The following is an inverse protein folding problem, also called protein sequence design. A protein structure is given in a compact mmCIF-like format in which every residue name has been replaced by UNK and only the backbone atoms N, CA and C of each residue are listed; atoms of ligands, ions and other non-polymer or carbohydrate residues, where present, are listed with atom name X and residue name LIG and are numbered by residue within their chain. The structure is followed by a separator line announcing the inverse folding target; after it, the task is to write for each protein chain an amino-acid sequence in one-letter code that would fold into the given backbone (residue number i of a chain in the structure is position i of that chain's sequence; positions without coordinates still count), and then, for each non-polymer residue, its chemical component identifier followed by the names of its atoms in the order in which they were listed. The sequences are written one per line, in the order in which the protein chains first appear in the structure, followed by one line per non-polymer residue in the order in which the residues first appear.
data_IF_479750303594
#
_entry.id   IF_479750303594
#
_cell.length_a   1.000
_cell.length_b   1.000
_cell.length_c   1.000
_cell.angle_alpha   90.00
_cell.angle_beta   90.00
_cell.angle_gamma   90.00
#
_symmetry.space_group_name_H-M   'P 1'
#
loop_
_entity.id
_entity.type
_entity.pdbx_description
1 polymer ?
#
# COMPACT_ATOMS: atom_id res chain seq x y z
N UNK A 1 -32.36 10.43 -27.64
CA UNK A 1 -31.18 10.76 -27.12
C UNK A 1 -31.32 11.71 -26.17
N UNK A 2 -31.51 11.42 -24.82
CA UNK A 2 -31.92 12.13 -23.51
C UNK A 2 -30.64 12.09 -22.47
N UNK A 3 -29.88 13.10 -22.60
CA UNK A 3 -28.86 13.28 -21.42
C UNK A 3 -29.31 14.17 -20.14
N UNK A 4 -29.58 13.60 -19.57
CA UNK A 4 -30.52 14.14 -18.40
C UNK A 4 -29.39 15.43 -17.75
N UNK A 5 -30.25 16.31 -16.87
CA UNK A 5 -30.22 17.31 -15.87
C UNK A 5 -29.72 16.84 -14.27
N UNK A 6 -28.56 15.22 -14.82
CA UNK A 6 -28.37 15.05 -13.36
C UNK A 6 -26.91 14.80 -13.37
N UNK A 7 -25.93 15.58 -14.64
CA UNK A 7 -24.55 15.67 -14.79
C UNK A 7 -24.14 16.26 -13.53
N UNK A 8 -24.28 17.46 -13.37
CA UNK A 8 -23.92 18.20 -12.11
C UNK A 8 -23.74 17.58 -10.92
N UNK A 9 -25.01 16.98 -10.26
CA UNK A 9 -24.81 16.18 -9.24
C UNK A 9 -24.11 14.97 -8.69
N UNK A 10 -24.11 13.84 -9.86
CA UNK A 10 -22.83 12.97 -10.00
C UNK A 10 -21.48 13.85 -10.46
N UNK A 11 -21.28 14.52 -11.13
CA UNK A 11 -19.96 15.27 -11.04
C UNK A 11 -19.27 15.44 -9.88
N UNK A 12 -20.45 16.33 -8.78
CA UNK A 12 -20.00 17.21 -7.97
C UNK A 12 -19.68 15.48 -6.67
N UNK A 13 -20.27 14.31 -6.73
CA UNK A 13 -20.55 13.26 -6.23
C UNK A 13 -19.00 12.49 -6.26
N UNK A 14 -18.38 12.75 -7.48
CA UNK A 14 -17.26 12.14 -8.12
C UNK A 14 -15.79 12.87 -8.04
N UNK A 15 -16.04 14.34 -7.56
CA UNK A 15 -14.98 14.87 -7.07
C UNK A 15 -15.10 14.54 -5.60
N UNK A 16 -16.22 15.02 -4.59
CA UNK A 16 -16.50 14.48 -3.26
C UNK A 16 -15.68 13.37 -2.92
N UNK A 17 -15.79 12.24 -3.54
CA UNK A 17 -14.88 10.70 -3.19
C UNK A 17 -13.91 11.01 -4.35
N UNK A 18 -13.17 11.00 -5.32
CA UNK A 18 -12.11 10.96 -5.84
C UNK A 18 -11.02 12.02 -5.31
N UNK A 19 -11.18 13.77 -4.90
CA UNK A 19 -10.47 13.59 -4.55
C UNK A 19 -9.41 13.54 -3.14
N UNK A 20 -10.00 13.25 -1.98
CA UNK A 20 -9.78 12.78 -1.32
C UNK A 20 -8.85 11.12 -1.30
N UNK A 21 -9.57 10.61 -2.28
CA UNK A 21 -8.32 9.58 -2.89
C UNK A 21 -7.32 9.77 -3.57
N UNK A 22 -7.51 11.17 -4.42
CA UNK A 22 -5.78 11.20 -5.35
C UNK A 22 -5.14 11.75 -3.99
N UNK A 23 -5.45 12.70 -3.17
CA UNK A 23 -4.95 13.11 -2.18
C UNK A 23 -4.35 12.20 -1.45
N UNK A 24 -5.15 11.00 -0.98
CA UNK A 24 -4.75 9.99 -0.25
C UNK A 24 -3.44 9.58 -0.44
N UNK A 25 -3.22 8.73 -2.45
CA UNK A 25 -2.27 8.31 -2.76
C UNK A 25 -1.23 9.11 -3.19
N UNK A 26 -1.62 10.75 -3.38
CA UNK A 26 -0.20 11.44 -3.81
C UNK A 26 0.29 11.52 -2.15
N UNK A 27 0.31 11.83 -1.45
CA UNK A 27 0.58 11.59 0.17
C UNK A 27 1.69 10.59 0.23
N UNK A 28 0.79 9.18 -0.21
CA UNK A 28 1.71 8.31 0.03
C UNK A 28 2.88 7.78 -0.84
N UNK A 29 2.90 8.57 -2.12
CA UNK A 29 3.43 8.31 -3.13
C UNK A 29 4.93 9.29 -2.89
N UNK A 30 4.34 10.57 -2.51
CA UNK A 30 5.68 11.54 -1.80
C UNK A 30 6.32 11.29 -0.80
N UNK A 31 5.39 10.49 -0.03
CA UNK A 31 5.95 9.96 1.44
C UNK A 31 7.59 8.72 0.79
N UNK A 32 7.19 7.91 -0.09
CA UNK A 32 8.38 7.46 -0.19
C UNK A 32 9.36 8.20 -0.82
N UNK A 33 9.15 8.99 -2.11
CA UNK A 33 10.38 9.88 -2.42
C UNK A 33 11.14 10.72 -0.92
N UNK A 34 10.51 11.34 -0.51
CA UNK A 34 10.82 11.62 0.94
C UNK A 34 12.33 10.80 1.83
N UNK A 35 11.40 9.69 2.01
CA UNK A 35 12.01 8.47 2.61
C UNK A 35 13.36 8.42 1.31
N UNK A 36 13.29 8.30 0.31
CA UNK A 36 14.74 7.74 0.05
C UNK A 36 15.61 9.15 -0.66
N UNK A 37 15.06 10.39 -0.28
CA UNK A 37 15.93 11.68 -0.09
C UNK A 37 16.21 11.30 1.40
N UNK A 38 15.53 11.12 2.20
CA UNK A 38 16.23 11.15 3.81
C UNK A 38 17.67 9.92 3.66
N UNK A 39 17.61 8.71 2.70
CA UNK A 39 18.25 7.78 3.35
C UNK A 39 18.99 8.42 2.48
N UNK A 40 19.60 8.56 1.37
CA UNK A 40 20.02 9.12 0.41
C UNK A 40 21.16 10.63 1.25
N UNK A 41 20.73 11.60 1.63
CA UNK A 41 21.24 12.09 2.52
C UNK A 41 22.00 11.97 3.82
N UNK A 42 21.45 11.43 4.44
CA UNK A 42 22.14 10.71 5.38
C UNK A 42 23.12 9.14 5.50
N UNK A 43 22.63 8.75 4.67
CA UNK A 43 23.50 7.16 4.46
C UNK A 43 24.59 7.45 2.67
N UNK A 44 24.19 7.98 2.20
CA UNK A 44 24.73 8.36 1.06
C UNK A 44 24.01 7.56 -0.35
N UNK A 45 24.52 7.41 -1.59
CA UNK A 45 24.47 6.89 -2.82
C UNK A 45 23.99 5.39 -2.83
N UNK A 46 25.50 4.54 -2.58
CA UNK A 46 24.68 3.53 -2.87
C UNK A 46 23.61 2.65 -1.58
N UNK A 47 23.47 3.47 -0.39
CA UNK A 47 22.52 3.06 0.20
C UNK A 47 20.48 3.45 -0.11
N UNK A 48 20.67 4.59 -0.87
CA UNK A 48 20.45 5.03 -1.65
C UNK A 48 19.52 4.26 -2.88
N UNK A 49 20.41 3.50 -3.75
CA UNK A 49 20.01 2.44 -4.65
C UNK A 49 19.52 1.46 -3.80
N UNK A 50 20.21 0.83 -2.86
CA UNK A 50 19.82 -0.83 -2.26
C UNK A 50 18.44 -0.58 -1.49
N UNK A 51 18.01 0.84 -0.71
CA UNK A 51 16.83 1.17 -0.39
C UNK A 51 15.74 1.40 -1.53
N UNK A 52 16.12 1.82 -2.65
CA UNK A 52 15.41 1.67 -4.17
C UNK A 52 14.77 1.21 -4.30
N UNK A 53 15.64 -0.64 -4.68
CA UNK A 53 15.68 -1.36 -5.09
C UNK A 53 14.83 -2.01 -4.09
N UNK A 54 14.71 -2.21 -3.19
CA UNK A 54 14.02 -3.40 -2.10
C UNK A 54 12.55 -2.48 -2.04
N UNK A 55 12.40 -1.46 -1.68
CA UNK A 55 11.24 -0.48 -2.01
C UNK A 55 10.24 -0.89 -3.06
N UNK A 56 10.89 -0.55 -4.36
CA UNK A 56 10.18 -1.48 -5.47
C UNK A 56 10.18 -2.73 -5.45
N UNK A 57 10.57 -3.57 -5.03
CA UNK A 57 10.15 -4.80 -5.06
C UNK A 57 9.03 -5.01 -3.95
N UNK A 58 9.00 -4.45 -2.66
CA UNK A 58 7.87 -4.23 -1.90
C UNK A 58 6.94 -3.72 -2.47
N UNK A 59 6.78 -2.75 -3.19
CA UNK A 59 5.77 -1.95 -4.00
C UNK A 59 5.29 -3.30 -5.20
N UNK A 60 5.82 -3.96 -5.60
CA UNK A 60 5.48 -4.77 -6.48
C UNK A 60 4.67 -5.79 -5.40
N UNK A 61 4.65 -6.03 -4.53
CA UNK A 61 4.30 -6.99 -3.52
C UNK A 61 2.85 -6.23 -3.23
N UNK A 62 3.24 -5.19 -2.57
CA UNK A 62 1.75 -4.64 -1.89
C UNK A 62 0.71 -4.33 -3.02
N UNK A 63 1.07 -3.88 -4.31
CA UNK A 63 0.14 -3.76 -5.31
C UNK A 63 -0.60 -4.47 -6.23
N UNK A 64 0.25 -5.72 -5.87
CA UNK A 64 -0.78 -6.96 -6.37
C UNK A 64 -2.08 -7.58 -5.18
N UNK A 65 -1.52 -6.91 -4.16
CA UNK A 65 -2.43 -7.03 -2.96
C UNK A 65 -3.76 -6.00 -2.81
N UNK A 66 -3.25 -4.60 -4.08
CA UNK A 66 -4.30 -3.99 -4.17
C UNK A 66 -5.52 -4.17 -4.95
N UNK A 67 -5.30 -5.37 -5.74
CA UNK A 67 -6.58 -5.82 -5.99
C UNK A 67 -7.51 -6.63 -5.16
N UNK A 68 -6.93 -6.85 -3.70
CA UNK A 68 -8.09 -7.12 -2.60
C UNK A 68 -8.50 -5.81 -2.50
N UNK A 69 -7.94 -4.89 -2.36
CA UNK A 69 -8.73 -3.22 -2.33
C UNK A 69 -9.86 -3.36 -2.83
N UNK A 70 -9.32 -3.20 -4.36
CA UNK A 70 -10.88 -3.05 -5.57
C UNK A 70 -11.53 -3.75 -5.18
N UNK A 71 -11.33 -5.43 -5.21
CA UNK A 71 -12.67 -6.54 -4.55
C UNK A 71 -13.45 -5.93 -3.33
N UNK A 72 -12.92 -5.71 -2.63
CA UNK A 72 -13.67 -5.40 -1.33
C UNK A 72 -14.68 -4.02 -1.40
N UNK A 73 -13.69 -3.04 -2.37
CA UNK A 73 -14.53 -1.54 -2.29
C UNK A 73 -15.52 -2.14 -3.47
N UNK A 74 -15.73 -3.24 -4.48
CA UNK A 74 -16.54 -3.37 -5.58
C UNK A 74 -17.76 -4.15 -5.00
N UNK A 75 -17.49 -4.98 -3.63
CA UNK A 75 -18.23 -5.96 -3.42
C UNK A 75 -19.13 -5.19 -2.44
N UNK A 76 -18.44 -4.30 -1.17
CA UNK A 76 -19.04 -3.67 -0.02
C UNK A 76 -19.74 -2.48 -0.96
N UNK A 77 -19.73 -1.19 -2.48
CA UNK A 77 -20.23 -0.50 -2.43
C UNK A 77 -22.02 -1.65 -2.92
N UNK A 78 -21.69 -2.20 -3.26
CA UNK A 78 -23.04 -2.83 -4.66
C UNK A 78 -23.99 -3.33 -2.86
N UNK A 79 -23.13 -3.97 -1.59
CA UNK A 79 -24.32 -4.49 -0.74
C UNK A 79 -24.59 -3.03 0.03
N UNK A 80 -23.66 -1.90 0.22
CA UNK A 80 -24.21 -1.22 1.50
C UNK A 80 -25.15 -0.52 0.17
N UNK A 81 -24.89 0.10 -1.09
CA UNK A 81 -26.27 0.14 -1.59
C UNK A 81 -27.44 -0.08 -1.70
N UNK A 82 -27.22 -1.48 -1.24
CA UNK A 82 -28.93 -2.43 -1.15
C UNK A 82 -29.17 -2.15 0.13
N UNK A 83 -28.73 -1.59 1.01
CA UNK A 83 -28.54 -1.76 2.36
C UNK A 83 -28.41 -3.04 3.03
N UNK A 84 -27.66 -3.96 2.72
CA UNK A 84 -27.25 -5.11 3.06
C UNK A 84 -26.36 -5.20 3.74
N UNK A 85 -26.38 -4.39 5.11
CA UNK A 85 -24.70 -4.17 5.95
C UNK A 85 -23.89 -5.09 6.31
N UNK A 86 -25.14 -6.44 7.09
CA UNK A 86 -24.27 -7.69 7.31
C UNK A 86 -23.11 -8.31 6.63
N UNK A 87 -23.65 -8.12 4.96
CA UNK A 87 -23.07 -9.05 3.95
C UNK A 87 -22.06 -7.93 3.76
N UNK A 88 -22.28 -6.84 3.70
CA UNK A 88 -20.88 -6.10 3.47
C UNK A 88 -19.78 -6.18 4.44
N UNK A 89 -20.50 -6.14 5.54
CA UNK A 89 -19.56 -6.52 6.33
C UNK A 89 -18.78 -7.96 6.39
N UNK A 90 -19.31 -9.14 6.25
CA UNK A 90 -18.95 -10.10 5.95
C UNK A 90 -17.71 -10.23 4.89
N UNK A 91 -17.80 -9.21 4.06
CA UNK A 91 -16.77 -8.80 3.11
C UNK A 91 -15.81 -8.93 3.21
N UNK A 92 -15.83 -7.60 4.46
CA UNK A 92 -14.60 -7.38 4.93
C UNK A 92 -14.27 -7.99 6.09
N UNK A 93 -14.72 -8.87 6.43
CA UNK A 93 -14.61 -10.09 7.65
C UNK A 93 -13.69 -11.14 6.87
N UNK A 94 -14.01 -11.14 5.73
CA UNK A 94 -13.76 -12.19 4.71
C UNK A 94 -12.36 -12.14 4.06
N UNK A 95 -12.25 -10.88 3.64
CA UNK A 95 -10.94 -10.18 2.94
C UNK A 95 -10.23 -9.98 3.74
N UNK A 96 -10.47 -9.88 5.32
CA UNK A 96 -9.37 -9.46 6.23
C UNK A 96 -8.53 -11.14 6.71
N UNK A 97 -9.55 -12.30 6.68
CA UNK A 97 -9.04 -13.72 6.65
C UNK A 97 -8.25 -14.00 5.83
N UNK A 98 -8.53 -13.57 4.85
CA UNK A 98 -7.80 -13.77 2.96
C UNK A 98 -6.22 -13.48 3.12
N UNK A 99 -6.51 -11.79 3.70
CA UNK A 99 -5.45 -10.93 3.66
C UNK A 99 -4.56 -11.42 4.57
N UNK A 100 -4.68 -12.23 5.72
CA UNK A 100 -3.82 -12.38 7.15
C UNK A 100 -3.35 -13.78 5.99
N UNK A 101 -4.25 -15.26 5.95
CA UNK A 101 -3.26 -16.08 5.49
C UNK A 101 -2.18 -15.65 4.38
N UNK A 102 -2.68 -14.95 3.38
CA UNK A 102 -1.80 -14.47 2.56
C UNK A 102 -0.57 -13.55 2.80
N UNK A 103 -0.61 -12.91 3.33
CA UNK A 103 0.13 -12.09 4.30
C UNK A 103 1.24 -12.45 4.94
N UNK A 104 0.31 -13.70 5.87
CA UNK A 104 1.45 -14.37 6.37
C UNK A 104 2.14 -15.51 5.77
N UNK A 105 1.57 -16.12 4.32
CA UNK A 105 2.44 -16.74 3.40
C UNK A 105 3.83 -16.05 3.05
N UNK A 106 3.54 -14.91 2.42
CA UNK A 106 4.19 -14.09 1.98
C UNK A 106 5.48 -13.50 3.18
N UNK A 107 4.90 -13.10 4.10
CA UNK A 107 6.05 -13.24 5.00
C UNK A 107 7.18 -14.59 5.40
N UNK A 108 6.55 -15.51 5.54
CA UNK A 108 7.03 -16.97 5.75
C UNK A 108 7.97 -16.99 4.77
N UNK A 109 7.43 -16.91 3.14
CA UNK A 109 8.07 -17.28 1.64
C UNK A 109 9.40 -16.18 1.90
N UNK A 110 9.25 -15.00 1.64
CA UNK A 110 10.61 -14.06 1.40
C UNK A 110 11.55 -13.87 2.69
N UNK A 111 11.18 -14.32 4.35
CA UNK A 111 12.43 -15.07 4.88
C UNK A 111 13.37 -16.03 4.62
N UNK A 112 12.85 -16.73 3.72
CA UNK A 112 13.71 -17.59 3.10
C UNK A 112 14.40 -17.49 1.54
N UNK A 113 13.18 -16.59 0.91
CA UNK A 113 13.91 -16.35 -0.01
C UNK A 113 14.42 -15.03 -0.25
N UNK A 114 14.26 -14.15 0.33
CA UNK A 114 14.60 -13.10 0.23
C UNK A 114 16.11 -12.54 0.16
N UNK A 115 16.94 -12.70 0.17
CA UNK A 115 18.71 -12.86 0.21
C UNK A 115 18.62 -13.31 -1.55
N UNK A 116 17.72 -14.10 -2.25
CA UNK A 116 18.42 -14.34 -3.71
C UNK A 116 17.18 -13.45 -4.40
N UNK A 117 16.29 -12.55 -4.21
CA UNK A 117 15.91 -11.59 -4.79
C UNK A 117 16.26 -10.53 -5.18
N UNK A 118 17.01 -10.04 -4.20
CA UNK A 118 18.34 -8.34 -4.89
C UNK A 118 19.47 -9.60 -5.11
N UNK A 119 19.53 -8.68 -6.64
CA UNK A 119 20.81 -9.01 -7.30
C UNK A 119 20.91 -7.53 -7.40
N UNK A 120 22.48 -6.77 -7.58
CA UNK A 120 23.20 -5.88 -8.25
C UNK A 120 24.70 -6.27 -8.55
N UNK A 121 24.90 -5.59 -9.31
CA UNK A 121 26.53 -5.66 -9.79
C UNK A 121 27.58 -5.73 -8.75
N UNK A 122 26.84 -4.20 -7.85
CA UNK A 122 28.08 -4.67 -6.55
C UNK A 122 27.40 -5.25 -5.26
N UNK A 123 28.04 -5.90 -4.84
CA UNK A 123 27.28 -7.00 -3.44
C UNK A 123 26.83 -5.63 -2.69
N UNK A 124 27.42 -4.72 -2.31
CA UNK A 124 26.92 -3.84 -1.22
C UNK A 124 25.78 -3.47 -1.72
N UNK A 125 25.38 -2.62 -2.86
CA UNK A 125 23.85 -2.48 -2.63
C UNK A 125 23.10 -3.41 -2.75
N UNK A 126 23.31 -5.04 -2.92
CA UNK A 126 22.52 -6.03 -2.84
C UNK A 126 21.96 -6.51 -1.35
N UNK A 127 23.41 -6.10 -0.18
CA UNK A 127 23.22 -6.10 0.78
C UNK A 127 22.79 -5.31 1.27
N UNK A 128 22.51 -3.99 1.29
CA UNK A 128 21.70 -2.52 1.68
C UNK A 128 20.21 -2.86 1.34
N UNK A 129 19.99 -3.19 0.06
CA UNK A 129 18.58 -4.21 0.04
C UNK A 129 17.78 -4.67 0.71
N UNK A 130 18.51 -6.04 0.94
CA UNK A 130 18.32 -7.31 1.71
C UNK A 130 18.36 -6.82 3.35
N UNK A 131 19.75 -5.63 3.75
CA UNK A 131 18.84 -5.22 4.95
C UNK A 131 17.80 -4.41 5.06
N UNK A 132 17.37 -3.62 4.37
CA UNK A 132 16.31 -2.71 4.47
C UNK A 132 14.74 -3.48 4.14
N UNK A 133 14.45 -4.70 3.57
CA UNK A 133 14.23 -5.66 3.81
C UNK A 133 13.59 -6.64 4.25
N UNK A 134 14.41 -6.83 4.92
CA UNK A 134 14.12 -7.53 5.98
C UNK A 134 13.63 -7.00 7.20
N UNK A 135 13.75 -5.47 7.41
CA UNK A 135 13.07 -4.70 8.78
C UNK A 135 12.06 -4.04 8.36
N UNK A 136 11.46 -4.14 6.96
CA UNK A 136 10.17 -3.72 6.15
C UNK A 136 9.57 -4.97 5.98
N UNK A 137 9.57 -6.14 6.23
CA UNK A 137 8.70 -7.32 5.78
C UNK A 137 7.89 -7.58 6.03
N UNK A 138 7.70 -6.92 7.83
CA UNK A 138 6.79 -7.48 8.63
C UNK A 138 5.77 -6.19 8.39
N UNK A 139 5.82 -5.35 7.32
CA UNK A 139 4.80 -4.38 7.34
C UNK A 139 4.23 -4.66 5.92
N UNK A 140 4.58 -5.84 5.58
CA UNK A 140 3.69 -6.05 3.83
C UNK A 140 2.35 -7.26 4.21
N UNK A 141 2.12 -8.02 5.30
CA UNK A 141 1.34 -8.61 5.70
C UNK A 141 0.15 -7.46 6.75
N UNK A 142 0.43 -6.60 7.17
CA UNK A 142 0.06 -5.32 7.57
C UNK A 142 -0.82 -4.34 6.61
N UNK A 143 -0.23 -4.20 5.41
CA UNK A 143 -0.49 -3.77 4.50
C UNK A 143 -1.54 -4.18 3.82
N UNK A 144 -1.53 -5.58 3.57
CA UNK A 144 -2.99 -6.05 2.99
C UNK A 144 -4.08 -6.13 3.96
N UNK A 145 -4.05 -6.15 4.90
CA UNK A 145 -5.17 -6.11 6.02
C UNK A 145 -5.56 -4.10 6.09
N UNK A 146 -4.64 -3.12 5.88
CA UNK A 146 -5.08 -1.78 5.69
C UNK A 146 -5.79 -1.76 4.40
N UNK A 147 -4.81 -2.27 3.05
CA UNK A 147 -5.19 -2.44 1.88
C UNK A 147 -7.11 -2.92 1.97
N UNK A 148 -7.62 -3.95 2.54
CA UNK A 148 -8.60 -4.54 2.57
C UNK A 148 -9.81 -3.49 3.63
N UNK A 149 -9.28 -2.78 4.52
CA UNK A 149 -9.81 -2.05 5.39
C UNK A 149 -10.23 -0.66 4.43
N UNK A 150 -9.22 0.12 3.69
CA UNK A 150 -9.20 1.34 3.11
C UNK A 150 -10.63 0.41 1.96
N UNK A 151 -10.58 -0.59 1.12
CA UNK A 151 -11.57 -0.96 0.28
C UNK A 151 -12.69 -0.60 0.88
N UNK A 152 -12.82 -1.22 2.16
CA UNK A 152 -14.51 -0.84 2.73
C UNK A 152 -14.61 0.30 2.87
N UNK A 153 -13.91 1.12 3.54
CA UNK A 153 -14.20 2.87 4.23
C UNK A 153 -14.18 3.31 2.55
N UNK A 154 -13.84 3.30 1.17
CA UNK A 154 -14.26 3.73 0.26
C UNK A 154 -15.47 2.73 -0.15
N UNK A 155 -15.89 1.78 -0.64
CA UNK A 155 -17.06 1.34 -0.78
C UNK A 155 -18.23 1.24 0.08
N UNK A 156 -18.39 2.36 1.20
CA UNK A 156 -19.43 2.30 2.01
C UNK A 156 -19.70 4.15 1.87
N UNK A 157 -18.56 4.61 0.85
CA UNK A 157 -18.21 6.21 0.99
C UNK A 157 -18.07 6.86 1.78
N UNK A 158 -17.22 6.44 2.73
CA UNK A 158 -16.25 7.29 3.87
C UNK A 158 -14.80 7.24 3.66
N UNK A 159 -14.12 7.52 2.22
CA UNK A 159 -12.86 7.62 1.67
C UNK A 159 -11.85 9.20 2.83
N UNK A 160 -12.83 10.03 3.46
CA UNK A 160 -12.54 11.20 4.48
C UNK A 160 -11.80 9.71 5.88
N UNK A 161 -11.79 8.81 6.02
CA UNK A 161 -11.32 8.25 7.27
C UNK A 161 -10.26 7.36 6.79
N UNK A 162 -9.62 7.61 5.34
CA UNK A 162 -8.70 6.99 5.08
C UNK A 162 -7.44 7.85 4.95
N UNK A 163 -7.95 9.32 4.64
CA UNK A 163 -7.35 9.87 4.82
C UNK A 163 -6.71 10.95 6.14
N UNK A 164 -7.59 10.70 7.05
CA UNK A 164 -7.46 11.18 8.66
C UNK A 164 -6.63 10.47 9.14
N UNK A 165 -6.37 9.42 8.46
CA UNK A 165 -5.75 8.04 9.35
C UNK A 165 -4.16 8.17 8.92
N UNK A 166 -3.85 8.19 7.33
CA UNK A 166 -2.61 8.81 6.56
C UNK A 166 -1.99 9.88 6.87
N UNK A 167 -2.63 10.81 6.89
CA UNK A 167 -1.96 12.31 7.59
C UNK A 167 -0.88 11.87 8.54
N UNK A 168 -1.24 11.63 10.02
CA UNK A 168 -0.91 11.45 10.81
C UNK A 168 0.37 10.48 11.04
N UNK A 169 -0.09 8.74 10.72
CA UNK A 169 1.29 8.00 9.78
C UNK A 169 2.03 8.59 8.87
N UNK A 170 1.62 9.04 8.03
CA UNK A 170 3.23 10.06 7.16
C UNK A 170 3.93 10.63 7.96
N UNK A 171 3.28 11.98 8.77
CA UNK A 171 3.90 12.24 9.35
C UNK A 171 4.87 11.40 10.38
N UNK A 172 4.49 10.64 11.00
CA UNK A 172 5.06 9.32 12.06
C UNK A 172 6.23 9.19 11.48
N UNK A 173 5.77 8.10 10.34
CA UNK A 173 6.87 7.58 9.51
C UNK A 173 7.82 8.38 8.90
N UNK A 174 7.57 10.11 8.51
CA UNK A 174 9.07 10.15 7.89
C UNK A 174 10.03 10.96 9.54
N UNK A 175 9.16 11.35 10.07
CA UNK A 175 10.05 11.58 11.79
C UNK A 175 10.46 10.30 12.02
N UNK A 176 10.35 9.01 11.85
CA UNK A 176 11.12 7.89 12.39
C UNK A 176 12.26 7.49 11.45
N UNK A 177 11.63 8.00 10.00
CA UNK A 177 12.81 7.15 8.96
C UNK A 177 14.11 8.47 9.36
N UNK A 178 13.87 9.54 9.38
CA UNK A 178 15.06 10.51 9.73
C UNK A 178 15.66 10.84 11.32
N UNK A 179 14.97 10.31 12.22
CA UNK A 179 15.35 9.61 13.54
C UNK A 179 16.26 8.32 13.48
N UNK A 180 15.97 7.59 12.85
CA UNK A 180 16.53 5.99 12.80
C UNK A 180 17.83 5.99 11.88
N UNK A 181 17.63 6.79 10.94
CA UNK A 181 18.67 7.04 9.61
C UNK A 181 20.39 7.69 9.95
N UNK A 182 19.89 8.88 11.14
CA UNK A 182 21.19 9.35 11.32
C UNK A 182 20.38 11.00 11.75
N UNK A 183 19.58 11.07 11.87
CA UNK A 183 18.48 12.41 12.53
C UNK A 183 19.12 13.12 13.66
N UNK A 184 18.97 12.20 14.25
CA UNK A 184 19.64 12.12 15.55
C UNK A 184 20.87 11.75 16.14
N UNK A 185 22.06 12.07 15.14
CA UNK A 185 23.18 11.92 14.96
C UNK A 185 23.89 10.26 14.85
N UNK A 186 25.05 10.46 14.22
CA UNK A 186 25.55 8.88 13.34
C UNK A 186 25.25 7.71 14.51
N UNK A 187 26.39 7.98 15.90
CA UNK A 187 26.61 7.03 16.72
C UNK A 187 25.16 6.51 17.18
N UNK A 188 23.87 7.36 16.64
CA UNK A 188 22.62 6.33 17.18
C UNK A 188 21.81 5.51 15.94
N UNK A 189 22.32 5.94 14.69
CA UNK A 189 21.92 5.57 13.30
C UNK A 189 21.88 4.44 13.27
N UNK A 190 20.75 3.77 13.01
CA UNK A 190 20.52 2.16 12.39
C UNK A 190 20.78 2.07 11.03
N UNK A 191 21.48 2.92 10.55
CA UNK A 191 21.63 2.88 9.10
C UNK A 191 20.21 2.52 8.10
N UNK A 192 20.35 1.70 7.24
CA UNK A 192 19.48 1.44 6.15
C UNK A 192 17.78 0.41 6.98
N UNK A 193 18.96 -0.41 8.10
CA UNK A 193 17.99 -1.25 9.15
C UNK A 193 16.67 -0.33 9.45
N UNK A 194 17.18 0.95 10.11
CA UNK A 194 16.04 2.15 10.43
C UNK A 194 14.69 2.54 9.60
N UNK A 195 15.43 2.91 8.61
CA UNK A 195 14.23 3.05 7.46
C UNK A 195 13.61 1.67 7.31
N UNK A 196 13.61 0.77 7.16
CA UNK A 196 13.24 -0.71 6.85
C UNK A 196 11.87 -0.74 8.37
N UNK A 197 12.52 -0.48 9.47
CA UNK A 197 11.98 -0.37 10.68
C UNK A 197 11.07 0.70 10.97
N UNK A 198 11.36 1.69 10.68
CA UNK A 198 10.46 3.07 10.77
C UNK A 198 9.02 2.47 9.43
N UNK A 199 9.20 2.08 8.61
CA UNK A 199 8.25 1.34 7.78
C UNK A 199 7.12 0.44 8.18
N UNK A 200 8.11 -0.25 8.78
CA UNK A 200 7.14 -1.57 9.56
C UNK A 200 6.29 -0.72 11.25
N UNK A 201 6.27 -0.09 11.72
CA UNK A 201 6.72 0.36 12.93
C UNK A 201 5.64 1.53 12.56
N UNK A 202 5.20 2.89 11.32
CA UNK A 202 4.20 3.27 10.77
C UNK A 202 3.65 2.77 10.45
N UNK A 203 3.49 1.54 9.79
CA UNK A 203 2.23 0.84 9.29
C UNK A 203 1.77 0.09 10.37
N UNK A 204 2.59 -0.69 11.38
CA UNK A 204 1.34 -0.79 12.85
C UNK A 204 0.75 0.27 12.94
N UNK A 205 1.01 1.21 13.19
CA UNK A 205 0.96 2.47 13.90
C UNK A 205 -1.15 2.53 13.27
N UNK A 206 -0.31 2.69 11.92
CA UNK A 206 -1.73 2.67 10.44
C UNK A 206 -2.63 1.51 10.72
N UNK A 207 -2.34 0.66 10.91
CA UNK A 207 -3.49 -0.37 11.40
C UNK A 207 -3.61 -0.50 12.07
N UNK A 208 -3.59 -0.17 13.38
CA UNK A 208 -4.01 -0.08 14.90
C UNK A 208 -4.68 0.94 15.01
N UNK A 209 -4.51 2.67 14.18
CA UNK A 209 -5.64 3.18 13.81
C UNK A 209 -6.82 3.13 12.78
N UNK A 210 -6.79 2.83 11.85
CA UNK A 210 -7.81 1.77 10.86
C UNK A 210 -8.55 0.65 11.94
N UNK A 211 -8.09 -0.27 12.91
CA UNK A 211 -8.76 -1.17 13.53
C UNK A 211 -9.51 -0.55 14.25
N UNK A 212 -9.05 0.68 15.24
CA UNK A 212 -9.78 1.52 16.43
C UNK A 212 -11.28 1.85 15.53
N UNK A 213 -10.77 2.66 14.48
CA UNK A 213 -12.18 2.74 13.45
C UNK A 213 -13.09 2.44 13.25
N UNK A 214 -12.90 0.75 12.75
CA UNK A 214 -13.46 -0.19 12.60
C UNK A 214 -14.26 -0.76 14.02
N UNK A 215 -13.43 -0.59 14.91
CA UNK A 215 -13.89 -1.29 16.77
C UNK A 215 -14.61 -0.10 16.88
N UNK A 216 -14.87 0.95 16.28
CA UNK A 216 -16.17 1.90 16.81
C UNK A 216 -17.32 1.32 16.94
N UNK A 217 -18.20 1.62 17.92
CA UNK A 217 -19.73 0.96 18.32
C UNK A 217 -20.88 0.95 17.02
N UNK A 218 -20.87 2.35 16.51
CA UNK A 218 -21.83 2.88 15.29
C UNK A 218 -21.14 1.60 14.23
N UNK A 219 -19.71 1.84 13.64
CA UNK A 219 -19.45 0.51 12.86
C UNK A 219 -19.43 -0.60 12.78
N UNK A 220 -19.17 -1.30 14.01
CA UNK A 220 -19.05 -2.45 14.29
C UNK A 220 -20.33 -3.61 14.51
N UNK A 221 -21.42 -2.44 15.17
CA UNK A 221 -23.06 -3.26 14.95
C UNK A 221 -23.18 -3.10 13.65
N UNK A 222 -23.07 -1.67 13.33
CA UNK A 222 -23.93 -1.97 11.91
C UNK A 222 -23.54 -2.87 10.93
N UNK A 223 -22.37 -2.96 10.92
CA UNK A 223 -21.96 -4.18 9.84
C UNK A 223 -21.64 -5.46 10.36
N UNK A 224 -21.81 -6.15 11.40
CA UNK A 224 -20.96 -6.63 12.61
C UNK A 224 -19.84 -7.39 11.89
N UNK A 225 -18.89 -5.96 12.27
CA UNK A 225 -17.30 -6.32 12.18
C UNK A 225 -16.54 -7.19 12.94
N UNK A 226 -15.37 -7.79 12.46
CA UNK A 226 -14.29 -8.38 13.25
C UNK A 226 -14.86 -9.35 14.69
N UNK A 227 -16.08 -10.10 13.33
CA UNK A 227 -16.49 -11.71 13.69
C UNK A 227 -15.80 -12.61 13.16
N UNK A 228 -15.06 -13.19 13.51
CA UNK A 228 -13.64 -13.53 12.59
C UNK A 228 -14.56 -15.27 12.52
N UNK A 229 -15.24 -15.70 13.63
CA UNK A 229 -16.21 -17.05 13.63
C UNK A 229 -17.08 -17.02 12.97
N UNK A 230 -18.00 -15.85 12.60
CA UNK A 230 -19.54 -15.91 12.40
C UNK A 230 -19.40 -15.16 10.87
N UNK A 231 -18.42 -14.19 10.81
CA UNK A 231 -18.83 -13.64 9.78
C UNK A 231 -17.86 -13.66 8.28
N UNK A 232 -16.73 -15.15 8.45
CA UNK A 232 -16.18 -15.58 7.67
C UNK A 232 -16.87 -16.36 6.78
N UNK A 233 -17.38 -16.06 5.35
CA UNK A 233 -18.64 -17.17 4.47
C UNK A 233 -18.01 -16.98 3.16
N UNK A 234 -17.68 -18.18 2.86
CA UNK A 234 -17.82 -18.50 1.23
C UNK A 234 -18.30 -17.68 0.39
N UNK A 235 -19.88 -17.34 0.40
CA UNK A 235 -20.94 -16.71 -0.15
C UNK A 235 -20.00 -15.02 -0.01
N UNK A 236 -19.25 -14.96 0.98
CA UNK A 236 -18.47 -13.60 0.12
C UNK A 236 -17.07 -13.36 -0.01
N UNK A 237 -16.31 -14.88 -0.10
CA UNK A 237 -14.84 -14.95 -0.51
C UNK A 237 -15.23 -15.26 -2.17
N UNK A 238 -16.21 -15.72 -2.67
CA UNK A 238 -16.21 -15.79 -3.90
C UNK A 238 -16.54 -15.08 -4.99
N UNK A 239 -17.05 -13.63 -4.64
CA UNK A 239 -16.71 -12.77 -5.21
C UNK A 239 -16.11 -11.79 -5.15
N UNK A 240 -14.91 -11.48 -3.82
CA UNK A 240 -13.58 -11.14 -3.80
C UNK A 240 -12.98 -11.90 -4.33
N UNK A 241 -12.34 -13.20 -4.34
CA UNK A 241 -11.97 -14.15 -5.80
C UNK A 241 -12.19 -13.91 -6.73
N UNK A 242 -13.41 -13.91 -7.37
CA UNK A 242 -13.52 -13.57 -8.54
C UNK A 242 -13.42 -12.24 -9.60
N UNK A 243 -13.45 -11.41 -8.18
CA UNK A 243 -13.12 -9.62 -9.09
C UNK A 243 -11.54 -9.41 -8.84
N UNK A 244 -11.04 -10.00 -7.46
CA UNK A 244 -9.63 -9.89 -7.09
C UNK A 244 -8.29 -10.59 -7.88
N UNK A 245 -9.28 -11.87 -7.85
CA UNK A 245 -7.76 -12.79 -8.83
C UNK A 245 -7.38 -12.47 -9.96
N UNK A 246 -8.23 -11.72 -11.28
CA UNK A 246 -7.68 -11.33 -12.39
C UNK A 246 -6.66 -9.99 -12.03
N UNK A 247 -7.53 -9.12 -11.51
CA UNK A 247 -6.64 -8.24 -10.67
C UNK A 247 -5.04 -8.44 -10.35
N UNK A 248 -5.00 -9.19 -9.29
CA UNK A 248 -4.14 -9.74 -9.29
C UNK A 248 -3.02 -10.03 -10.34
N UNK A 249 -3.09 -11.29 -10.64
CA UNK A 249 -2.00 -11.21 -11.76
C UNK A 249 -1.63 -9.98 -12.72
N UNK A 250 -2.92 -8.98 -13.31
CA UNK A 250 -2.88 -8.06 -13.41
C UNK A 250 -1.66 -7.05 -13.09
N UNK A 251 -1.83 -7.01 -12.06
CA UNK A 251 -1.05 -6.28 -11.41
C UNK A 251 0.71 -6.38 -10.99
N UNK A 252 0.62 -8.13 -10.89
CA UNK A 252 1.85 -8.83 -10.57
C UNK A 252 2.46 -8.54 -12.11
N UNK A 253 2.21 -8.99 -13.27
CA UNK A 253 2.70 -8.19 -14.69
C UNK A 253 3.11 -7.33 -14.63
N UNK A 254 2.12 -6.28 -14.70
CA UNK A 254 2.40 -5.17 -14.53
C UNK A 254 3.60 -4.30 -14.01
N UNK A 255 3.86 -4.16 -12.74
CA UNK A 255 4.68 -3.69 -11.84
C UNK A 255 5.44 -4.93 -12.11
N UNK A 256 5.99 -6.40 -11.73
CA UNK A 256 6.97 -6.96 -11.75
C UNK A 256 7.52 -6.42 -13.10
N UNK A 257 7.24 -5.71 -14.50
CA UNK A 257 7.79 -5.90 -15.81
C UNK A 257 8.78 -3.98 -15.12
N UNK A 258 8.28 -3.74 -14.35
CA UNK A 258 9.27 -2.09 -13.28
C UNK A 258 10.50 -2.57 -12.57
N UNK A 259 10.20 -3.73 -11.77
CA UNK A 259 11.11 -4.34 -11.02
C UNK A 259 12.02 -4.73 -11.47
N UNK A 260 11.89 -5.56 -12.97
CA UNK A 260 12.77 -6.66 -13.87
C UNK A 260 13.97 -5.50 -14.31
N UNK A 261 13.02 -4.33 -14.79
CA UNK A 261 13.71 -3.01 -15.26
C UNK A 261 14.52 -2.81 -14.16
N UNK A 262 14.39 -2.34 -13.30
CA UNK A 262 15.37 -1.67 -11.98
C UNK A 262 16.63 -2.72 -12.02
N UNK A 263 16.29 -3.92 -11.57
CA UNK A 263 17.46 -5.35 -11.62
C UNK A 263 17.86 -5.16 -12.76
N UNK A 264 17.48 -4.71 -14.05
CA UNK A 264 18.89 -4.29 -15.23
C UNK A 264 19.66 -3.13 -15.02
N UNK A 265 18.56 -1.91 -14.76
CA UNK A 265 19.23 -0.69 -14.61
C UNK A 265 20.41 -0.90 -13.16
N UNK A 266 20.59 -1.85 -12.45
CA UNK A 266 21.57 -2.20 -11.20
C UNK A 266 22.39 -2.96 -11.75
N UNK A 267 22.34 -3.53 -13.21
CA UNK A 267 23.76 -4.03 -14.02
C UNK A 267 24.49 -3.45 -14.27
N UNK A 268 24.20 -1.89 -14.71
CA UNK A 268 25.44 -1.24 -15.77
C UNK A 268 26.08 -0.32 -14.42
N UNK A 269 27.02 0.23 -15.23
CA UNK A 269 28.31 0.38 -14.50
C UNK A 269 28.09 1.41 -13.41
N UNK A 270 27.29 2.52 -13.19
CA UNK A 270 27.31 3.54 -12.48
C UNK A 270 25.45 2.98 -12.32
N UNK A 271 25.49 1.83 -11.33
CA UNK A 271 24.18 1.47 -11.07
C UNK A 271 23.52 2.72 -9.69
N UNK A 272 24.05 3.21 -8.99
CA UNK A 272 23.88 4.42 -7.86
C UNK A 272 23.18 5.54 -8.81
N UNK A 273 23.38 6.19 -9.73
CA UNK A 273 23.28 7.26 -10.06
C UNK A 273 22.13 6.64 -11.44
N UNK A 274 21.68 5.66 -11.85
CA UNK A 274 20.96 5.27 -12.81
C UNK A 274 19.82 4.73 -11.95
N UNK A 275 20.06 3.71 -10.70
CA UNK A 275 18.96 3.58 -9.88
C UNK A 275 18.05 5.09 -9.20
N UNK A 276 18.78 5.61 -8.86
CA UNK A 276 18.56 7.42 -8.58
C UNK A 276 17.16 8.10 -10.00
N UNK A 277 18.42 8.08 -10.89
CA UNK A 277 17.75 8.56 -12.13
C UNK A 277 15.95 7.92 -12.62
N UNK A 278 16.56 6.66 -12.28
CA UNK A 278 15.05 5.42 -12.89
C UNK A 278 14.04 5.65 -12.03
N UNK A 279 14.24 6.28 -10.29
CA UNK A 279 13.59 5.98 -9.41
C UNK A 279 12.66 8.01 -9.64
N UNK A 280 13.52 8.72 -10.08
CA UNK A 280 12.77 10.01 -10.71
C UNK A 280 11.41 10.20 -11.32
N UNK A 281 12.73 9.26 -12.23
CA UNK A 281 11.58 9.13 -13.71
C UNK A 281 9.88 8.24 -13.28
N UNK A 282 10.35 7.22 -12.39
CA UNK A 282 9.45 6.35 -12.02
C UNK A 282 8.54 7.09 -11.38
N UNK A 283 9.04 8.03 -10.11
CA UNK A 283 8.31 9.16 -9.39
C UNK A 283 7.25 9.88 -10.54
N UNK A 284 7.70 10.85 -11.59
CA UNK A 284 6.81 11.82 -12.41
C UNK A 284 5.91 10.63 -12.99
N UNK A 285 5.88 9.63 -13.42
CA UNK A 285 5.13 8.88 -14.17
C UNK A 285 3.88 8.77 -13.15
N UNK A 286 4.30 8.30 -11.67
CA UNK A 286 3.72 7.90 -10.80
C UNK A 286 2.52 9.57 -9.99
N UNK A 287 3.22 10.41 -10.20
CA UNK A 287 2.56 11.65 -10.08
C UNK A 287 1.63 11.71 -10.85
N UNK A 288 1.67 11.67 -12.24
CA UNK A 288 0.95 11.69 -13.64
C UNK A 288 -0.49 10.97 -13.61
N UNK A 289 -0.30 9.81 -12.90
CA UNK A 289 -1.59 8.81 -12.80
C UNK A 289 -2.05 8.68 -11.72
N UNK A 290 -1.85 9.37 -10.51
CA UNK A 290 -2.57 9.51 -9.16
C UNK A 290 -3.73 10.22 -9.52
N UNK A 291 -4.15 11.17 -10.19
CA UNK A 291 -5.78 11.46 -10.12
C UNK A 291 -6.63 10.83 -11.30
N UNK A 292 -6.19 10.11 -11.95
CA UNK A 292 -6.64 9.13 -13.08
C UNK A 292 -7.24 7.91 -12.41
N UNK A 293 -6.21 7.59 -11.29
CA UNK A 293 -6.56 6.51 -10.09
C UNK A 293 -7.67 6.62 -9.08
N UNK A 294 -7.42 8.30 -8.48
CA UNK A 294 -8.62 8.52 -7.50
C UNK A 294 -10.20 8.70 -8.37
N UNK A 295 -10.55 9.26 -9.13
CA UNK A 295 -11.71 9.35 -10.10
C UNK A 295 -11.66 8.01 -11.02
N UNK A 296 -10.84 7.21 -11.61
CA UNK A 296 -11.41 5.63 -11.43
C UNK A 296 -12.22 4.96 -10.44
N UNK A 297 -11.59 4.97 -9.18
CA UNK A 297 -11.75 4.43 -8.17
C UNK A 297 -13.22 4.82 -7.48
N UNK A 298 -13.54 6.31 -7.58
CA UNK A 298 -14.33 7.15 -7.71
C UNK A 298 -15.64 6.51 -7.98
N UNK A 299 -15.30 6.32 -9.37
CA UNK A 299 -16.39 5.64 -10.78
C UNK A 299 -17.05 4.53 -10.42
N UNK A 300 -16.39 3.97 -9.39
CA UNK A 300 -16.03 2.07 -8.98
C UNK A 300 -17.02 2.17 -7.72
N UNK A 301 -17.28 3.75 -7.22
CA UNK A 301 -18.16 3.61 -5.45
C UNK A 301 -19.73 3.95 -5.79
#
# INVERSE_FOLDING_TARGET
MILPQRVPGLLRRAVRIGLPISIANFVVAASQMIELLIVGRHLGTDAFGGVSLAATFSLVLILAFYSLQIAVQAVVSRRHGARDYAAAGAALNTALAIGTCCGAAIFLLFQFLGPQVFVAEREEISALAFQYFRWRLPSIPMLVLILSIVGFFNGVGRPDVTLRVYAPVLVAHLAMVWAFTGGLGAERSLGVRGAGLASTLSTAMGLGLFVWNLARPAMRERYGLLRFRTGVTRAAARPLVAIGLPIFFQQILGNFSIYLFQVIAAQVPDQAATLVATNIALLFINISTLPGLGFGTAAAT
#
